data_IF_730013212110
#
_entry.id   IF_730013212110
#
_cell.length_a   1.000
_cell.length_b   1.000
_cell.length_c   1.000
_cell.angle_alpha   90.00
_cell.angle_beta   90.00
_cell.angle_gamma   90.00
#
_symmetry.space_group_name_H-M   'P 1'
#
loop_
_entity.id
_entity.type
_entity.pdbx_description
1 polymer ?
#
# COMPACT_ATOMS: atom_id res chain seq x y z
N UNK A 1 5.03 -8.03 0.79
CA UNK A 1 4.14 -8.27 1.92
C UNK A 1 3.23 -6.89 2.16
N UNK A 2 2.11 -6.86 1.44
CA UNK A 2 1.53 -5.81 1.11
C UNK A 2 0.34 -5.80 2.04
N UNK A 3 -0.03 -5.60 3.29
CA UNK A 3 -0.98 -5.78 4.27
C UNK A 3 -1.99 -4.68 3.75
N UNK A 4 -3.16 -5.10 3.29
CA UNK A 4 -3.81 -4.26 2.61
C UNK A 4 -4.56 -3.80 3.41
N UNK A 5 -4.49 -2.37 3.17
CA UNK A 5 -5.02 -1.22 4.38
C UNK A 5 -6.80 -1.41 4.63
N UNK A 6 -6.87 -2.88 4.60
CA UNK A 6 -8.16 -3.62 4.91
C UNK A 6 -8.25 -4.75 5.40
N UNK A 7 -6.77 -5.08 5.94
CA UNK A 7 -6.66 -6.86 7.22
C UNK A 7 -6.28 -5.81 8.93
N UNK A 8 -7.44 -5.55 9.07
CA UNK A 8 -7.46 -5.08 10.54
C UNK A 8 -7.55 -5.79 11.53
N UNK A 9 -6.96 -7.58 11.20
CA UNK A 9 -7.10 -8.52 12.06
C UNK A 9 -5.57 -8.05 13.28
N UNK A 10 -4.32 -8.15 12.37
CA UNK A 10 -2.82 -7.46 12.42
C UNK A 10 -2.96 -6.54 13.62
N UNK A 11 -4.11 -5.54 13.57
CA UNK A 11 -4.53 -4.06 13.73
C UNK A 11 -5.22 -4.15 15.37
N UNK A 12 -5.95 -5.57 15.66
CA UNK A 12 -6.91 -5.22 16.49
C UNK A 12 -5.61 -6.14 17.32
N UNK A 13 -5.09 -7.23 17.18
CA UNK A 13 -3.79 -7.56 18.11
C UNK A 13 -2.75 -6.98 18.64
N UNK A 14 -2.41 -5.65 17.88
CA UNK A 14 -1.67 -4.61 18.49
C UNK A 14 -2.16 -3.36 19.47
N UNK A 15 -3.57 -3.53 19.35
CA UNK A 15 -4.44 -2.93 20.41
C UNK A 15 -4.42 -3.52 21.36
N UNK A 16 -4.97 -5.06 21.27
CA UNK A 16 -4.59 -5.30 22.57
C UNK A 16 -3.49 -5.86 23.10
N UNK A 17 -2.82 -5.35 22.65
CA UNK A 17 -0.94 -5.34 23.48
C UNK A 17 -1.29 -4.10 24.00
N UNK A 18 -1.25 -3.32 24.15
CA UNK A 18 -1.61 -1.71 24.06
C UNK A 18 -2.42 -1.77 25.42
N UNK A 19 -3.66 -2.38 24.92
CA UNK A 19 -4.75 -2.78 26.32
C UNK A 19 -3.75 -3.59 27.66
N UNK A 20 -3.19 -4.88 27.28
CA UNK A 20 -2.63 -5.62 28.27
C UNK A 20 -1.24 -4.33 28.58
N UNK A 21 -0.90 -3.52 28.48
CA UNK A 21 -0.09 -2.40 28.88
C UNK A 21 -0.33 -1.94 29.72
N UNK A 22 -1.56 -1.10 29.47
CA UNK A 22 -2.61 -0.31 29.82
C UNK A 22 -3.17 -0.44 31.24
N UNK A 23 -3.32 -1.87 31.26
CA UNK A 23 -4.12 -2.72 31.79
C UNK A 23 -3.26 -2.56 33.62
N UNK A 24 -2.02 -3.06 33.24
CA UNK A 24 -1.17 -2.99 34.19
C UNK A 24 -0.90 -1.72 35.28
N UNK A 25 -0.85 -0.62 34.18
CA UNK A 25 -0.50 0.38 34.94
C UNK A 25 -1.81 0.93 35.88
N UNK A 26 -3.00 0.69 35.39
CA UNK A 26 -3.89 1.05 35.90
C UNK A 26 -4.38 0.01 37.82
N UNK A 27 -3.63 -0.87 37.37
CA UNK A 27 -3.95 -2.01 38.68
C UNK A 27 -3.02 -1.60 39.78
N UNK A 28 -1.77 -0.76 39.16
CA UNK A 28 -0.89 -0.38 40.27
C UNK A 28 -1.13 0.93 41.17
N UNK A 29 -2.40 1.68 40.49
CA UNK A 29 -2.79 3.24 41.00
C UNK A 29 -3.70 2.33 42.24
N UNK A 30 -3.75 1.14 43.01
CA UNK A 30 -4.95 0.65 44.06
C UNK A 30 -4.49 0.71 45.03
N UNK A 31 -3.04 0.57 45.84
CA UNK A 31 -3.01 0.04 47.09
C UNK A 31 -1.86 1.22 47.63
N UNK A 32 -2.64 1.97 48.96
CA UNK A 32 -1.77 2.74 49.33
C UNK A 32 -0.28 2.33 50.42
N UNK A 33 0.12 3.46 50.40
CA UNK A 33 1.37 3.93 51.45
C UNK A 33 2.61 3.29 52.22
N UNK A 34 2.80 2.00 51.77
CA UNK A 34 4.40 1.82 51.91
C UNK A 34 5.05 1.33 50.80
N UNK A 35 4.94 1.38 49.12
CA UNK A 35 5.45 0.81 48.09
C UNK A 35 6.44 2.11 47.58
N UNK A 36 6.17 3.45 48.07
CA UNK A 36 7.19 4.28 47.53
C UNK A 36 8.22 4.13 46.91
N UNK A 37 9.05 3.45 47.13
CA UNK A 37 10.56 3.26 46.95
C UNK A 37 10.98 2.33 45.87
N UNK A 38 10.05 1.41 45.88
CA UNK A 38 10.37 0.20 44.66
C UNK A 38 9.02 0.47 43.60
N UNK A 39 8.26 1.14 43.90
CA UNK A 39 7.24 1.69 42.81
C UNK A 39 7.90 2.82 41.87
N UNK A 40 8.66 3.27 42.35
CA UNK A 40 9.46 4.04 41.25
C UNK A 40 10.34 3.92 40.15
N UNK A 41 11.07 2.57 40.12
CA UNK A 41 11.37 1.90 39.97
C UNK A 41 10.30 0.93 38.55
N UNK A 42 9.61 0.45 39.11
CA UNK A 42 8.70 -0.09 38.55
C UNK A 42 8.07 1.19 37.63
N UNK A 43 7.37 1.85 38.18
CA UNK A 43 6.82 3.34 37.19
C UNK A 43 7.79 3.38 36.09
N UNK A 44 9.11 3.66 36.34
CA UNK A 44 10.01 4.21 35.55
C UNK A 44 9.89 3.01 34.61
N UNK A 45 10.27 1.95 35.26
CA UNK A 45 10.02 1.08 33.48
C UNK A 45 8.82 0.52 33.05
N UNK A 46 7.76 0.67 33.69
CA UNK A 46 6.74 0.66 32.70
C UNK A 46 5.92 1.77 31.89
N UNK A 47 6.15 3.52 32.22
CA UNK A 47 6.73 4.43 31.40
C UNK A 47 7.68 4.41 29.94
N UNK A 48 9.40 3.01 30.64
CA UNK A 48 9.88 2.92 29.74
C UNK A 48 9.74 2.11 28.18
N UNK A 49 8.89 0.76 28.69
CA UNK A 49 8.00 0.02 28.13
C UNK A 49 7.43 0.50 27.39
N UNK A 50 6.35 0.98 27.84
CA UNK A 50 5.36 1.86 26.92
C UNK A 50 6.26 2.49 25.67
N UNK A 51 6.64 3.99 25.92
CA UNK A 51 7.96 4.33 25.15
C UNK A 51 8.53 3.13 23.94
N UNK A 52 8.81 2.45 24.41
CA UNK A 52 9.19 1.25 23.48
C UNK A 52 8.54 1.18 22.63
N UNK A 53 6.77 0.77 22.60
CA UNK A 53 6.19 -0.17 22.56
C UNK A 53 5.89 0.95 21.00
N UNK A 54 5.58 2.32 21.70
CA UNK A 54 4.93 3.38 20.61
C UNK A 54 6.44 3.42 19.71
N UNK A 55 7.29 3.34 19.99
CA UNK A 55 8.67 3.37 18.73
C UNK A 55 8.70 2.30 17.99
N UNK A 56 8.21 0.80 18.71
CA UNK A 56 8.34 0.33 17.79
C UNK A 56 7.20 0.15 16.99
N UNK A 57 6.20 0.32 17.34
CA UNK A 57 4.51 -0.06 16.61
C UNK A 57 5.00 1.41 15.19
N UNK A 58 5.61 2.46 15.71
CA UNK A 58 5.53 3.85 14.45
C UNK A 58 7.04 3.17 13.67
N UNK A 59 7.42 2.60 14.17
CA UNK A 59 8.97 2.31 12.89
C UNK A 59 8.57 1.05 12.44
N UNK A 60 7.51 0.39 12.63
CA UNK A 60 6.90 -0.82 12.06
C UNK A 60 6.26 0.03 10.87
N UNK A 61 5.25 0.59 11.17
CA UNK A 61 4.20 1.28 9.99
C UNK A 61 5.22 2.47 9.18
N UNK A 62 6.10 2.94 9.16
CA UNK A 62 7.09 3.53 8.79
C UNK A 62 8.01 2.73 7.70
N UNK A 63 8.65 1.52 8.41
CA UNK A 63 8.94 0.79 7.69
C UNK A 63 8.26 -0.11 6.49
N UNK A 64 6.97 -0.72 6.91
CA UNK A 64 5.99 -0.41 6.15
C UNK A 64 6.04 0.36 4.79
N UNK A 65 5.25 1.36 5.09
CA UNK A 65 5.20 2.29 4.45
C UNK A 65 6.37 2.63 3.11
N UNK A 66 8.02 2.51 3.59
CA UNK A 66 8.77 3.26 3.35
C UNK A 66 9.07 1.72 2.08
N UNK A 67 9.22 0.38 2.42
CA UNK A 67 9.36 -0.75 1.45
C UNK A 67 8.24 -0.91 0.68
N UNK A 68 6.95 -0.11 0.90
CA UNK A 68 5.82 0.61 -0.12
C UNK A 68 6.41 1.02 -1.24
N UNK A 69 6.39 2.52 -0.66
CA UNK A 69 7.22 3.56 -1.24
C UNK A 69 8.55 2.87 -2.24
N UNK A 70 9.81 2.31 -1.78
CA UNK A 70 10.73 1.58 -2.84
C UNK A 70 9.85 0.74 -4.11
N UNK A 71 9.11 0.29 -3.56
CA UNK A 71 8.13 -1.09 -4.70
C UNK A 71 7.95 -0.08 -6.09
N UNK A 72 6.90 0.69 -4.91
CA UNK A 72 6.21 1.56 -5.71
C UNK A 72 7.08 2.36 -7.04
N UNK A 73 8.00 3.06 -6.29
CA UNK A 73 9.24 3.35 -7.03
C UNK A 73 9.89 2.87 -8.35
N UNK A 74 10.44 1.60 -7.68
CA UNK A 74 11.26 0.34 -8.63
C UNK A 74 10.18 0.40 -9.95
N UNK A 75 8.99 0.14 -9.89
CA UNK A 75 7.71 -0.63 -10.46
C UNK A 75 8.11 0.62 -11.66
N UNK A 76 7.76 2.38 -11.27
CA UNK A 76 7.37 3.15 -11.68
C UNK A 76 8.53 3.55 -12.68
N UNK A 77 9.77 3.31 -12.21
CA UNK A 77 11.03 4.06 -13.10
C UNK A 77 11.05 2.90 -14.16
N UNK A 78 10.85 1.57 -13.48
CA UNK A 78 11.35 0.60 -14.80
C UNK A 78 10.47 1.12 -15.95
N UNK A 79 8.96 0.96 -15.87
CA UNK A 79 8.24 1.58 -16.61
C UNK A 79 8.32 2.89 -17.31
N UNK A 80 8.78 3.86 -16.77
CA UNK A 80 9.58 5.29 -17.22
C UNK A 80 10.69 4.81 -17.84
N UNK A 81 11.45 4.13 -17.75
CA UNK A 81 12.89 3.56 -18.62
C UNK A 81 12.07 2.94 -20.08
N UNK A 82 11.18 2.03 -20.01
CA UNK A 82 10.87 1.14 -21.06
C UNK A 82 10.36 2.05 -21.59
N UNK A 83 8.80 2.66 -21.66
CA UNK A 83 7.95 3.59 -22.30
C UNK A 83 9.10 4.95 -22.91
N UNK A 84 9.93 5.62 -22.43
CA UNK A 84 10.56 5.80 -23.03
C UNK A 84 11.82 6.04 -23.83
N UNK A 85 12.31 4.65 -24.31
CA UNK A 85 13.32 3.19 -24.76
C UNK A 85 12.23 2.87 -26.22
N UNK A 86 10.82 2.80 -26.34
CA UNK A 86 10.15 2.62 -27.52
C UNK A 86 10.63 3.32 -28.71
N UNK A 87 11.54 3.77 -29.16
CA UNK A 87 11.75 4.45 -30.41
C UNK A 87 12.36 3.52 -31.64
N UNK A 88 11.96 4.31 -32.81
CA UNK A 88 12.36 2.83 -33.88
C UNK A 88 14.10 2.91 -33.53
N UNK A 89 14.47 1.52 -33.73
CA UNK A 89 16.02 1.46 -33.82
C UNK A 89 16.49 1.02 -32.59
N UNK A 90 15.82 1.54 -31.27
CA UNK A 90 16.47 1.20 -30.16
C UNK A 90 16.15 -0.19 -29.67
N UNK A 91 17.38 -0.94 -28.76
CA UNK A 91 17.28 -1.98 -28.51
C UNK A 91 17.07 -1.83 -26.86
N UNK A 92 16.25 -2.30 -26.09
CA UNK A 92 15.63 -2.23 -25.07
C UNK A 92 17.32 -2.36 -24.09
N UNK A 93 17.50 -1.46 -23.41
CA UNK A 93 18.81 -1.50 -22.15
C UNK A 93 17.94 -1.55 -20.57
N UNK A 94 16.55 -1.43 -20.59
CA UNK A 94 16.24 -1.50 -19.04
C UNK A 94 16.00 -2.40 -18.52
N UNK A 95 17.60 -1.94 -17.57
CA UNK A 95 17.66 -2.99 -16.61
C UNK A 95 16.76 -2.83 -15.37
N UNK A 96 15.94 -3.63 -14.88
CA UNK A 96 15.72 -3.47 -13.38
C UNK A 96 16.80 -2.97 -12.30
N UNK A 97 17.65 -3.66 -12.15
CA UNK A 97 18.92 -2.98 -11.36
C UNK A 97 19.15 -2.17 -11.94
N UNK A 98 18.86 -1.21 -12.77
CA UNK A 98 18.93 0.68 -12.94
C UNK A 98 18.24 1.25 -12.07
N UNK A 99 17.27 1.04 -12.12
CA UNK A 99 15.51 0.97 -11.18
C UNK A 99 16.32 1.19 -9.81
N UNK A 100 16.69 0.10 -9.24
CA UNK A 100 16.60 -0.35 -7.58
C UNK A 100 17.65 0.49 -7.92
N UNK A 101 19.55 0.67 -8.26
CA UNK A 101 20.29 1.52 -8.26
C UNK A 101 19.87 3.03 -8.24
N UNK A 102 19.11 3.57 -8.77
CA UNK A 102 18.34 4.71 -8.88
C UNK A 102 17.57 5.02 -7.52
N UNK A 103 16.75 3.93 -6.91
CA UNK A 103 16.25 4.31 -5.79
C UNK A 103 17.20 4.42 -4.66
N UNK A 104 18.19 3.12 -4.60
CA UNK A 104 19.01 3.67 -3.58
C UNK A 104 20.05 4.83 -3.31
N UNK A 105 20.57 5.20 -4.56
CA UNK A 105 21.45 5.89 -4.64
C UNK A 105 21.17 7.55 -4.84
N UNK A 106 20.03 7.73 -5.32
CA UNK A 106 19.47 9.23 -5.54
C UNK A 106 18.14 9.53 -4.92
N UNK A 107 17.09 8.48 -5.40
CA UNK A 107 16.06 8.93 -4.33
C UNK A 107 15.52 8.39 -3.29
N UNK A 108 16.48 7.78 -2.49
CA UNK A 108 16.10 7.41 -1.24
C UNK A 108 15.53 8.18 0.03
N UNK A 109 15.93 9.35 -0.30
CA UNK A 109 15.63 10.96 0.75
C UNK A 109 14.04 10.93 0.52
N UNK A 110 13.74 11.04 -1.23
CA UNK A 110 12.29 11.32 -1.52
C UNK A 110 11.28 10.28 -0.60
N UNK A 111 11.71 9.09 -1.22
CA UNK A 111 10.75 7.69 -0.30
C UNK A 111 10.63 7.67 1.02
N UNK A 112 11.75 7.66 1.36
CA UNK A 112 11.74 8.18 3.22
C UNK A 112 10.57 8.97 3.07
N UNK A 113 10.83 10.29 3.04
CA UNK A 113 10.05 11.38 3.67
C UNK A 113 8.60 11.39 3.04
N UNK A 114 8.29 10.62 1.65
CA UNK A 114 6.80 10.53 1.38
C UNK A 114 6.20 9.37 2.51
N UNK A 115 6.79 8.58 2.67
CA UNK A 115 6.73 7.02 3.52
C UNK A 115 6.23 7.23 5.06
N UNK A 116 7.26 8.47 5.54
CA UNK A 116 7.02 9.17 6.43
C UNK A 116 5.84 9.74 7.19
N UNK A 117 5.36 10.32 6.06
CA UNK A 117 4.22 10.91 5.85
C UNK A 117 2.88 10.44 6.07
N UNK A 118 2.78 9.46 5.35
CA UNK A 118 2.04 8.48 5.10
C UNK A 118 1.85 7.26 6.86
N UNK A 119 3.57 6.79 7.32
CA UNK A 119 3.13 6.20 8.76
C UNK A 119 2.72 7.28 9.57
N UNK A 120 2.72 8.78 9.47
CA UNK A 120 2.28 9.49 10.59
C UNK A 120 1.03 9.06 10.47
N UNK A 121 0.36 9.57 9.70
CA UNK A 121 -1.26 9.40 8.82
C UNK A 121 -1.90 8.07 9.56
N UNK A 122 -1.06 7.14 9.05
CA UNK A 122 -1.83 5.68 9.85
C UNK A 122 -0.93 5.60 11.11
N UNK A 123 -0.38 6.30 12.05
CA UNK A 123 -0.29 5.83 13.07
C UNK A 123 -1.53 7.18 13.90
N UNK A 124 -1.87 8.39 13.37
CA UNK A 124 -2.85 8.81 13.99
C UNK A 124 -4.37 8.11 14.04
N UNK A 125 -4.66 7.16 12.54
CA UNK A 125 -5.53 6.31 12.58
C UNK A 125 -5.31 4.70 13.79
N UNK A 126 -4.31 4.77 14.30
CA UNK A 126 -4.27 3.68 15.05
C UNK A 126 -4.62 3.96 16.38
N UNK A 127 -3.84 5.54 16.58
CA UNK A 127 -4.51 6.07 18.09
C UNK A 127 -6.04 6.09 18.07
N UNK A 128 -6.96 6.69 16.79
CA UNK A 128 -8.45 6.93 16.87
C UNK A 128 -8.78 5.76 16.92
N UNK A 129 -8.66 4.40 16.45
CA UNK A 129 -9.11 3.12 16.69
C UNK A 129 -8.98 2.93 17.49
N UNK A 130 -7.86 2.85 18.33
CA UNK A 130 -7.31 2.45 19.45
C UNK A 130 -8.93 3.30 20.99
N UNK A 131 -8.65 4.72 20.65
CA UNK A 131 -9.34 5.49 21.48
C UNK A 131 -11.01 5.25 21.36
N UNK A 132 -11.20 4.49 20.46
CA UNK A 132 -13.00 4.27 20.09
C UNK A 132 -12.80 2.74 20.47
N UNK A 133 -11.61 1.88 20.44
CA UNK A 133 -11.89 0.37 21.23
C UNK A 133 -12.03 0.46 22.94
N UNK A 134 -11.37 1.90 23.25
CA UNK A 134 -11.63 1.77 24.80
C UNK A 134 -12.73 2.67 25.18
N UNK A 135 -12.93 3.44 24.51
CA UNK A 135 -14.44 4.13 24.69
C UNK A 135 -15.66 2.96 24.51
N UNK A 136 -15.67 2.27 23.43
CA UNK A 136 -16.34 0.77 24.06
C UNK A 136 -16.50 0.01 25.17
N UNK A 137 -15.58 -0.02 25.52
CA UNK A 137 -15.23 -1.01 26.86
C UNK A 137 -14.88 -0.01 28.99
N UNK A 138 -14.65 1.38 27.97
CA UNK A 138 -14.94 2.04 29.62
C UNK A 138 -16.19 3.20 29.74
N UNK A 139 -17.01 3.24 28.75
CA UNK A 139 -18.05 4.13 28.66
C UNK A 139 -19.27 3.52 28.85
N UNK A 140 -20.48 3.94 29.55
CA UNK A 140 -21.15 3.76 29.47
C UNK A 140 -22.13 4.75 27.74
N UNK A 141 -23.25 4.47 27.29
CA UNK A 141 -23.85 4.24 25.87
C UNK A 141 -23.77 6.44 25.83
N UNK A 142 -22.75 7.09 25.74
CA UNK A 142 -22.83 7.98 25.22
C UNK A 142 -22.37 8.29 23.80
N UNK A 143 -23.80 8.58 23.08
CA UNK A 143 -23.99 8.33 21.80
C UNK A 143 -23.27 9.61 21.01
N UNK A 144 -23.02 10.88 21.54
CA UNK A 144 -22.25 11.61 21.28
C UNK A 144 -20.62 11.60 20.80
N UNK A 145 -20.37 11.20 22.05
CA UNK A 145 -18.56 10.55 22.07
C UNK A 145 -18.24 9.66 20.89
N UNK A 146 -19.18 9.00 20.79
CA UNK A 146 -18.77 7.24 19.96
C UNK A 146 -19.24 8.26 18.06
N UNK A 147 -20.26 9.16 17.97
CA UNK A 147 -20.94 9.78 16.70
C UNK A 147 -19.48 10.87 16.84
N UNK A 148 -18.85 11.14 17.53
CA UNK A 148 -17.26 12.57 17.30
C UNK A 148 -16.29 11.47 16.88
N UNK A 149 -16.23 10.29 17.25
CA UNK A 149 -14.76 9.36 17.25
C UNK A 149 -15.55 8.91 15.72
N UNK A 150 -16.10 8.38 15.30
CA UNK A 150 -16.77 7.41 14.27
C UNK A 150 -16.59 8.53 13.03
N UNK A 151 -16.79 9.48 13.11
CA UNK A 151 -16.33 10.94 12.17
C UNK A 151 -14.84 11.36 11.58
N UNK A 152 -14.54 11.46 13.13
CA UNK A 152 -12.86 11.75 12.92
C UNK A 152 -12.28 10.37 12.33
N UNK A 153 -12.60 9.22 13.03
CA UNK A 153 -11.83 7.88 12.05
C UNK A 153 -12.13 7.76 10.45
N UNK A 154 -13.05 8.45 10.21
CA UNK A 154 -13.36 8.45 8.60
C UNK A 154 -12.56 8.99 8.08
N UNK A 155 -13.12 10.37 8.46
CA UNK A 155 -11.90 11.78 8.08
C UNK A 155 -10.62 11.50 8.17
N UNK A 156 -9.88 10.82 9.27
CA UNK A 156 -8.50 10.36 8.90
C UNK A 156 -7.99 8.81 8.05
N UNK A 157 -9.01 8.28 8.09
CA UNK A 157 -9.25 6.98 6.58
C UNK A 157 -9.36 7.52 5.47
N UNK A 158 -10.32 8.63 5.58
CA UNK A 158 -10.03 9.19 4.26
C UNK A 158 -9.13 10.03 3.69
N UNK A 159 -8.21 10.40 4.42
CA UNK A 159 -7.07 11.31 4.22
C UNK A 159 -5.05 10.29 4.17
N UNK A 160 -6.13 9.36 4.85
CA UNK A 160 -4.23 7.65 4.88
C UNK A 160 -4.92 7.80 3.08
N UNK A 161 -6.16 7.52 2.82
CA UNK A 161 -6.28 7.35 1.31
C UNK A 161 -5.47 7.95 0.21
N UNK A 162 -6.03 9.22 0.73
CA UNK A 162 -5.36 11.17 -0.12
C UNK A 162 -4.04 10.25 -0.18
N UNK A 163 -3.21 10.28 1.09
CA UNK A 163 -1.88 10.39 0.73
C UNK A 163 -1.29 9.66 0.31
N UNK A 164 -1.93 8.03 0.46
CA UNK A 164 -1.12 7.09 -0.21
C UNK A 164 -1.58 6.85 -2.05
N UNK A 165 -2.73 7.47 -1.86
CA UNK A 165 -2.63 8.25 -3.35
C UNK A 165 -1.71 8.77 -4.02
N UNK A 166 -1.87 10.22 -3.42
CA UNK A 166 -0.41 11.46 -3.55
C UNK A 166 0.84 10.65 -3.36
N UNK A 167 1.13 9.83 -2.87
CA UNK A 167 2.56 9.37 -2.84
C UNK A 167 2.75 8.40 -3.93
N UNK A 168 1.92 7.38 -4.02
CA UNK A 168 2.37 6.48 -5.13
C UNK A 168 2.55 7.46 -6.64
N UNK A 169 1.35 8.44 -6.91
CA UNK A 169 1.69 9.32 -8.38
C UNK A 169 2.94 10.14 -8.46
N UNK A 170 3.70 10.90 -6.60
CA UNK A 170 4.62 11.23 -6.89
C UNK A 170 5.81 10.64 -7.31
N UNK A 171 6.00 9.41 -7.02
CA UNK A 171 6.61 8.40 -6.95
C UNK A 171 7.01 8.01 -8.35
N UNK A 172 6.02 7.87 -9.29
CA UNK A 172 5.96 8.08 -10.75
C UNK A 172 6.66 9.27 -10.80
N UNK A 173 6.34 10.29 -10.43
CA UNK A 173 6.57 11.72 -10.81
C UNK A 173 8.00 12.03 -10.76
N UNK A 174 8.78 11.33 -9.56
CA UNK A 174 10.15 11.23 -9.30
C UNK A 174 10.72 10.79 -10.39
N UNK A 175 10.31 9.79 -10.98
CA UNK A 175 10.96 8.54 -11.84
C UNK A 175 11.03 9.31 -13.26
N UNK A 176 9.86 10.23 -13.53
CA UNK A 176 10.13 11.05 -14.59
C UNK A 176 10.97 12.21 -14.84
N UNK A 177 11.15 12.94 -13.56
CA UNK A 177 11.61 14.29 -13.64
C UNK A 177 12.60 14.30 -12.78
N UNK A 178 12.88 13.11 -11.92
CA UNK A 178 13.99 13.19 -11.03
C UNK A 178 13.89 14.68 -9.92
N UNK A 179 12.94 15.44 -9.62
CA UNK A 179 12.17 16.46 -8.89
C UNK A 179 12.41 15.62 -6.95
N UNK A 180 12.58 16.42 -6.14
CA UNK A 180 11.80 16.07 -4.82
C UNK A 180 10.89 15.87 -4.70
N UNK A 181 10.32 15.30 -3.50
CA UNK A 181 8.94 14.68 -3.02
C UNK A 181 8.29 15.67 -3.47
N UNK A 182 7.89 17.08 -2.65
CA UNK A 182 6.68 18.03 -2.96
C UNK A 182 6.98 18.42 -4.06
N UNK A 183 7.60 18.49 -4.90
CA UNK A 183 7.58 19.34 -6.22
C UNK A 183 6.33 18.44 -7.04
N UNK A 184 7.26 16.86 -7.23
CA UNK A 184 6.77 15.81 -7.91
C UNK A 184 5.33 15.84 -7.30
N UNK A 185 5.52 15.47 -6.20
CA UNK A 185 4.02 15.86 -5.50
C UNK A 185 3.09 16.45 -6.42
N UNK A 186 3.32 17.69 -5.80
CA UNK A 186 2.39 18.80 -7.02
C UNK A 186 2.03 18.43 -8.40
N UNK A 187 3.30 18.48 -9.44
CA UNK A 187 3.02 18.37 -10.23
C UNK A 187 2.43 17.11 -10.74
N UNK A 188 2.27 15.49 -10.04
CA UNK A 188 1.25 14.82 -10.39
C UNK A 188 -0.08 14.62 -10.05
N UNK A 189 -0.78 15.97 -9.04
CA UNK A 189 -1.98 15.95 -8.43
C UNK A 189 -1.76 17.12 -9.67
N UNK A 190 -1.47 17.92 -10.03
CA UNK A 190 -1.43 18.67 -11.23
C UNK A 190 -1.96 17.65 -12.66
N UNK A 191 -0.93 17.21 -13.31
CA UNK A 191 -1.62 16.08 -14.14
C UNK A 191 -2.75 15.15 -13.84
N UNK A 192 -3.09 14.45 -12.92
CA UNK A 192 -4.20 13.66 -12.56
C UNK A 192 -5.48 14.69 -12.58
N UNK A 193 -5.40 15.84 -11.99
CA UNK A 193 -6.55 16.73 -11.95
C UNK A 193 -6.96 17.30 -13.69
N UNK A 194 -5.81 17.61 -14.36
CA UNK A 194 -5.75 18.19 -15.59
C UNK A 194 -6.92 16.81 -16.98
N UNK A 195 -6.27 15.22 -15.98
CA UNK A 195 -7.08 14.29 -16.74
C UNK A 195 -7.57 13.26 -15.83
N UNK A 196 -8.44 13.38 -15.38
CA UNK A 196 -8.89 13.29 -13.85
C UNK A 196 -9.89 11.86 -15.08
N UNK A 197 -10.66 11.56 -15.73
CA UNK A 197 -11.43 11.02 -16.99
C UNK A 197 -10.40 9.76 -17.07
N UNK A 198 -8.98 10.18 -17.69
CA UNK A 198 -8.64 9.21 -18.27
C UNK A 198 -8.07 8.55 -17.11
N UNK A 199 -7.55 9.38 -16.03
CA UNK A 199 -7.13 8.19 -14.74
C UNK A 199 -8.20 7.48 -14.28
N UNK A 200 -9.09 7.96 -13.83
CA UNK A 200 -10.12 6.90 -13.54
C UNK A 200 -10.62 6.00 -13.88
N UNK A 201 -10.76 6.02 -15.32
CA UNK A 201 -11.00 5.01 -16.05
C UNK A 201 -10.22 3.79 -16.36
N UNK A 202 -8.85 3.65 -16.37
CA UNK A 202 -7.41 3.08 -16.86
C UNK A 202 -7.35 2.69 -15.10
N UNK A 203 -7.41 3.14 -13.78
CA UNK A 203 -7.93 2.96 -12.34
C UNK A 203 -8.96 1.89 -12.31
N UNK A 204 -9.90 2.31 -12.64
CA UNK A 204 -10.90 1.65 -12.74
C UNK A 204 -11.07 0.54 -13.07
N UNK A 205 -10.82 0.67 -14.65
CA UNK A 205 -10.27 -1.29 -15.35
C UNK A 205 -9.16 -1.42 -14.69
N UNK A 206 -8.18 -1.20 -14.13
CA UNK A 206 -7.23 -1.94 -13.61
C UNK A 206 -7.72 -2.85 -12.17
N UNK A 207 -8.25 -2.11 -11.52
CA UNK A 207 -8.81 -2.30 -9.99
C UNK A 207 -9.80 -3.68 -10.61
N UNK A 208 -11.09 -3.53 -11.49
CA UNK A 208 -11.39 -4.24 -11.58
C UNK A 208 -11.20 -5.71 -11.89
N UNK A 209 -10.12 -5.70 -13.27
CA UNK A 209 -8.71 -7.09 -13.47
C UNK A 209 -7.99 -7.46 -12.49
N UNK A 210 -7.55 -6.18 -11.18
CA UNK A 210 -6.83 -6.86 -10.45
C UNK A 210 -7.78 -7.88 -9.72
N UNK A 211 -8.88 -7.86 -9.18
CA UNK A 211 -10.05 -8.47 -8.41
C UNK A 211 -10.30 -9.34 -9.44
N UNK A 212 -10.55 -10.16 -10.35
CA UNK A 212 -10.83 -11.00 -11.40
C UNK A 212 -9.24 -12.22 -11.56
N UNK A 213 -8.48 -11.36 -11.17
CA UNK A 213 -7.08 -11.79 -11.53
C UNK A 213 -6.94 -12.79 -10.12
N UNK A 214 -7.00 -12.09 -9.25
CA UNK A 214 -7.23 -12.55 -7.93
C UNK A 214 -8.15 -13.62 -7.75
N UNK A 215 -9.14 -13.67 -7.83
CA UNK A 215 -9.93 -14.85 -7.73
C UNK A 215 -9.56 -15.85 -8.69
N UNK A 216 -9.26 -15.36 -9.80
CA UNK A 216 -8.93 -16.26 -10.87
C UNK A 216 -7.77 -17.44 -10.38
N UNK A 217 -7.09 -16.87 -10.12
CA UNK A 217 -5.21 -17.66 -9.80
C UNK A 217 -5.50 -18.42 -8.50
N UNK A 218 -6.59 -18.08 -7.43
CA UNK A 218 -7.16 -18.67 -6.22
C UNK A 218 -8.10 -19.79 -6.85
N UNK A 219 -9.04 -19.64 -7.21
CA UNK A 219 -10.49 -20.56 -7.30
C UNK A 219 -9.31 -21.86 -8.53
N UNK A 220 -8.56 -21.24 -9.72
CA UNK A 220 -7.59 -22.14 -10.69
C UNK A 220 -6.73 -23.44 -9.87
N UNK A 221 -5.47 -22.41 -8.62
CA UNK A 221 -5.22 -23.34 -7.97
C UNK A 221 -5.92 -24.41 -7.00
N UNK A 222 -7.00 -23.86 -6.53
CA UNK A 222 -7.83 -25.19 -6.15
C UNK A 222 -8.22 -26.50 -6.88
N UNK A 223 -8.51 -25.65 -7.92
CA UNK A 223 -9.25 -27.23 -9.31
C UNK A 223 -8.31 -27.61 -9.45
N UNK A 224 -7.09 -27.30 -9.62
CA UNK A 224 -5.84 -27.77 -10.00
C UNK A 224 -5.40 -28.90 -8.78
N UNK A 225 -5.11 -28.54 -7.80
CA UNK A 225 -4.30 -28.98 -6.34
C UNK A 225 -5.69 -29.98 -5.90
N UNK A 226 -7.02 -29.75 -6.16
CA UNK A 226 -8.15 -30.49 -5.51
C UNK A 226 -8.12 -31.85 -6.40
N UNK A 227 -8.08 -31.88 -7.55
CA UNK A 227 -8.02 -32.72 -8.63
C UNK A 227 -6.84 -33.49 -8.86
N UNK A 228 -5.33 -33.13 -8.16
CA UNK A 228 -4.30 -33.64 -8.37
C UNK A 228 -4.10 -34.58 -6.69
N UNK A 229 -4.80 -34.17 -5.65
CA UNK A 229 -5.29 -35.01 -4.56
C UNK A 229 -5.96 -36.26 -4.24
N UNK A 230 -7.11 -36.24 -5.28
CA UNK A 230 -8.11 -36.99 -5.75
C UNK A 230 -7.77 -38.22 -6.32
N UNK A 231 -6.80 -37.98 -7.92
CA UNK A 231 -6.37 -39.14 -8.41
C UNK A 231 -4.82 -39.26 -8.98
N UNK A 232 -4.01 -38.82 -8.41
CA UNK A 232 -2.58 -38.96 -8.08
C UNK A 232 -2.29 -39.81 -6.97
N UNK A 233 -1.06 -40.52 -7.04
CA UNK A 233 -0.68 -41.88 -6.00
C UNK A 233 0.58 -41.23 -5.46
N UNK A 234 0.68 -40.78 -4.54
CA UNK A 234 0.13 -41.90 -3.16
C UNK A 234 -0.72 -40.44 -2.11
N UNK A 235 -1.01 -39.80 -3.10
CA UNK A 235 -2.06 -38.56 -2.42
C UNK A 235 -3.52 -39.03 -2.29
N UNK A 236 -4.52 -39.52 -3.33
CA UNK A 236 -5.39 -40.12 -3.23
C UNK A 236 -5.61 -41.43 -1.96
N UNK A 237 -4.74 -42.53 -1.87
CA UNK A 237 -4.69 -43.30 -0.38
C UNK A 237 -4.25 -43.01 0.77
N UNK A 238 -3.39 -41.53 1.11
CA UNK A 238 -2.49 -41.62 2.27
C UNK A 238 -3.85 -40.41 2.55
N UNK A 239 -3.90 -39.31 1.92
CA UNK A 239 -5.27 -38.36 2.67
C UNK A 239 -6.00 -38.32 2.80
N UNK A 240 -6.25 -38.08 3.97
CA UNK A 240 -7.28 -38.77 5.17
C UNK A 240 -8.69 -37.82 4.24
N UNK A 241 -8.18 -36.44 4.01
CA UNK A 241 -9.31 -35.09 2.91
C UNK A 241 -8.55 -34.54 2.53
N UNK A 242 -8.83 -34.01 1.11
CA UNK A 242 -8.55 -33.65 0.38
C UNK A 242 -8.56 -31.74 0.77
N UNK A 243 -9.38 -31.85 0.67
CA UNK A 243 -9.92 -30.28 1.41
C UNK A 243 -9.21 -29.44 2.30
N UNK A 244 -8.58 -29.60 3.44
CA UNK A 244 -8.12 -29.36 3.95
C UNK A 244 -6.30 -28.48 3.07
N UNK A 245 -5.56 -29.37 2.89
CA UNK A 245 -5.08 -28.97 1.89
C UNK A 245 -4.72 -28.59 0.54
N UNK A 246 -6.13 -28.24 0.25
CA UNK A 246 -6.92 -27.46 -1.54
C UNK A 246 -6.63 -25.76 -0.69
N UNK A 247 -7.49 -25.81 0.52
CA UNK A 247 -7.84 -24.63 0.99
C UNK A 247 -6.21 -24.32 1.64
N UNK A 248 -5.50 -24.49 2.14
CA UNK A 248 -3.72 -24.44 1.77
C UNK A 248 -2.96 -23.83 1.15
N UNK A 249 -3.37 -24.33 -0.23
CA UNK A 249 -2.48 -24.38 -1.04
C UNK A 249 -3.73 -22.68 -1.80
N UNK A 250 -5.19 -22.47 -1.54
CA UNK A 250 -5.97 -21.41 -1.82
C UNK A 250 -5.45 -20.69 -1.08
N UNK A 251 -4.84 -20.00 0.18
CA UNK A 251 -4.40 -19.27 0.60
C UNK A 251 -2.49 -18.68 0.09
N UNK A 252 -2.28 -19.62 0.33
CA UNK A 252 -1.11 -19.12 -0.39
C UNK A 252 -0.97 -18.86 -1.71
N UNK A 253 -1.41 -19.33 -2.74
CA UNK A 253 -1.97 -19.02 -4.17
C UNK A 253 -2.88 -17.65 -4.21
N UNK A 254 -3.33 -17.28 -3.38
CA UNK A 254 -4.28 -16.12 -3.09
C UNK A 254 -3.05 -15.08 -2.54
N UNK A 255 -2.49 -14.88 -1.60
CA UNK A 255 -1.26 -14.31 -1.32
C UNK A 255 0.03 -14.00 -2.48
N UNK A 256 -0.05 -14.88 -3.02
CA UNK A 256 0.96 -14.66 -4.41
C UNK A 256 0.01 -13.83 -5.59
N UNK A 257 -1.15 -14.45 -5.46
CA UNK A 257 -1.78 -13.19 -6.39
C UNK A 257 -1.96 -12.12 -5.98
N UNK A 258 -2.36 -11.47 -4.84
CA UNK A 258 -2.30 -9.98 -4.07
C UNK A 258 -1.24 -9.17 -4.36
N UNK A 259 0.31 -10.00 -4.63
CA UNK A 259 1.27 -9.63 -4.43
C UNK A 259 1.70 -9.42 -6.26
N UNK A 260 1.27 -10.05 -7.19
CA UNK A 260 1.48 -10.36 -8.66
C UNK A 260 0.61 -8.81 -9.30
N UNK A 261 -0.76 -9.23 -9.01
CA UNK A 261 -1.44 -8.15 -9.24
C UNK A 261 -1.31 -6.56 -9.02
N UNK A 262 -0.40 -6.67 -7.48
CA UNK A 262 -0.38 -5.43 -7.44
C UNK A 262 1.03 -5.17 -8.39
N UNK A 263 1.67 -5.30 -8.38
CA UNK A 263 2.57 -4.77 -9.73
C UNK A 263 2.16 -4.40 -10.80
N UNK A 264 0.97 -5.03 -11.60
CA UNK A 264 0.26 -4.93 -12.40
C UNK A 264 -0.29 -3.87 -12.53
N UNK A 265 -1.43 -3.45 -11.26
CA UNK A 265 -1.61 -1.85 -11.24
C UNK A 265 -0.95 -1.23 -10.85
N UNK A 266 0.35 -1.16 -10.57
CA UNK A 266 1.54 0.05 -10.38
C UNK A 266 1.93 0.06 -11.80
N UNK A 267 2.21 -0.72 -12.85
CA UNK A 267 2.71 -0.42 -13.96
C UNK A 267 1.49 0.08 -14.97
N UNK A 268 0.02 -0.35 -15.04
CA UNK A 268 -0.89 0.43 -15.41
C UNK A 268 -0.67 1.83 -15.17
N UNK A 269 -0.80 2.30 -13.79
CA UNK A 269 -0.82 3.42 -13.89
C UNK A 269 0.32 4.37 -14.20
N UNK A 270 1.62 3.81 -13.90
CA UNK A 270 3.00 4.22 -14.51
C UNK A 270 2.30 4.64 -15.57
N UNK A 271 2.13 3.56 -16.70
CA UNK A 271 2.39 3.83 -18.13
C UNK A 271 1.54 4.94 -18.34
N UNK A 272 0.11 4.72 -17.80
CA UNK A 272 -0.42 6.30 -17.82
C UNK A 272 -0.09 7.44 -18.03
N UNK A 273 0.36 7.48 -16.31
CA UNK A 273 1.14 8.69 -16.20
C UNK A 273 2.40 9.26 -17.22
N UNK A 274 3.29 8.34 -17.67
CA UNK A 274 4.25 8.12 -18.86
C UNK A 274 3.64 9.24 -20.24
N UNK A 275 1.80 8.36 -20.58
CA UNK A 275 1.57 8.77 -21.87
C UNK A 275 1.14 10.14 -21.70
N UNK A 276 0.47 10.65 -20.08
CA UNK A 276 0.08 11.92 -20.08
C UNK A 276 1.41 12.89 -20.14
N UNK A 277 2.16 12.57 -19.40
CA UNK A 277 3.65 13.30 -19.50
C UNK A 277 4.18 13.26 -20.71
N UNK A 278 4.26 12.42 -21.65
CA UNK A 278 4.79 12.62 -22.91
C UNK A 278 3.73 13.41 -24.43
N UNK A 279 2.30 13.51 -23.52
CA UNK A 279 1.31 14.31 -24.65
C UNK A 279 1.87 15.64 -24.22
N UNK A 280 2.13 16.33 -23.12
CA UNK A 280 2.16 17.11 -22.33
C UNK A 280 3.55 18.19 -23.31
N UNK A 281 4.57 17.24 -22.88
CA UNK A 281 6.05 17.72 -23.49
C UNK A 281 6.00 17.89 -24.94
N UNK A 282 5.18 17.25 -25.79
CA UNK A 282 5.34 17.02 -26.90
C UNK A 282 4.04 18.29 -27.26
N UNK A 283 3.24 18.68 -26.56
CA UNK A 283 2.56 19.83 -27.16
C UNK A 283 3.27 20.91 -26.49
N UNK A 284 3.94 21.21 -25.46
CA UNK A 284 5.09 22.59 -25.35
C UNK A 284 5.80 22.36 -26.35
N UNK A 285 6.50 21.68 -27.31
CA UNK A 285 7.31 21.35 -28.17
C UNK A 285 6.46 21.40 -29.70
N UNK A 286 5.31 21.99 -29.72
CA UNK A 286 4.78 22.17 -30.94
C UNK A 286 4.19 20.92 -31.67
N UNK A 287 3.99 20.00 -31.10
CA UNK A 287 3.50 18.47 -31.19
C UNK A 287 2.22 18.16 -30.93
N UNK A 288 1.14 17.50 -31.51
CA UNK A 288 -0.21 17.14 -31.37
C UNK A 288 -0.30 15.90 -30.10
N UNK A 289 0.63 14.82 -30.22
CA UNK A 289 0.32 13.85 -29.83
C UNK A 289 1.86 13.19 -28.88
N UNK A 290 1.61 12.31 -27.89
CA UNK A 290 2.78 11.41 -27.61
C UNK A 290 3.40 10.48 -28.34
N UNK A 291 4.73 10.88 -28.21
CA UNK A 291 5.85 10.30 -29.59
C UNK A 291 6.19 9.44 -29.29
N UNK A 292 6.26 8.92 -27.92
CA UNK A 292 7.24 7.83 -27.58
C UNK A 292 5.68 6.03 -26.97
N UNK A 293 4.63 6.75 -27.09
CA UNK A 293 3.09 5.45 -27.13
C UNK A 293 3.60 5.15 -28.23
N UNK A 294 3.56 3.07 -27.01
CA UNK A 294 3.60 2.30 -27.74
C UNK A 294 2.57 2.59 -28.96
N UNK A 295 2.42 1.72 -29.98
CA UNK A 295 1.29 1.72 -31.34
C UNK A 295 0.18 1.18 -30.84
N UNK A 296 0.22 -0.30 -30.19
CA UNK A 296 -1.21 -0.67 -29.66
C UNK A 296 -1.81 0.00 -28.30
N UNK A 297 -1.07 1.45 -27.70
CA UNK A 297 -1.63 1.91 -26.98
C UNK A 297 -2.15 3.23 -27.73
N UNK A 298 -1.71 3.52 -28.73
CA UNK A 298 -2.00 5.02 -29.58
C UNK A 298 -3.07 4.36 -30.33
N UNK A 299 -3.25 3.34 -30.89
CA UNK A 299 -4.71 2.61 -31.21
C UNK A 299 -6.07 2.87 -31.27
N UNK A 300 -5.63 2.42 -29.26
CA UNK A 300 -6.87 2.22 -28.07
C UNK A 300 -6.91 3.60 -28.05
N UNK A 301 -6.37 4.67 -27.72
CA UNK A 301 -6.71 6.08 -27.72
C UNK A 301 -7.40 6.79 -28.95
N UNK A 302 -7.04 6.72 -29.68
CA UNK A 302 -7.42 7.17 -31.66
C UNK A 302 -8.70 6.52 -31.91
N UNK A 303 -8.68 5.19 -31.10
CA UNK A 303 -10.29 4.69 -31.25
C UNK A 303 -11.27 5.17 -30.66
N UNK A 304 -10.82 5.50 -29.53
CA UNK A 304 -12.09 6.38 -28.65
C UNK A 304 -11.96 8.06 -28.51
N UNK A 305 -11.59 8.40 -29.83
CA UNK A 305 -11.75 9.79 -30.33
C UNK A 305 -13.16 9.62 -31.17
N UNK A 306 -12.92 8.96 -32.22
CA UNK A 306 -13.92 8.26 -33.13
C UNK A 306 -14.99 7.97 -32.95
N UNK A 307 -16.13 7.72 -31.81
CA UNK A 307 -16.91 6.90 -31.26
C UNK A 307 -17.62 8.01 -30.04
#
# INVERSE_FOLDING_TARGET
MIVPSSDWNLFRSLVGLVDCISCVINISNLQDTLLVLETSREMAVLLLLQNMVYYFMFGGLWKQAFLLALNQFIIGCSVCIWYFNQGPGQSYTGNLFQSIYWAFRYHLGSLAFGSFILAVVQFIRLMLEYAKYQTKQMSGDNKCTKCILDCLSCLVACFERFIEFLNKNAYIQIALTSKSFCPAAKDAFESIWANTMRYSLVSGIGSIFTFIGKLFVGFATVLFSYEIFINVEPYKTDLASPIVPSIVCFIIAYMVAILFMSIYQMACDAVLTCFIYDEELNKQNGGMSAQHCPETLREWFDGTQSS
#
